data_IF_811847609357
#
_entry.id   IF_811847609357
#
_cell.length_a   1.000
_cell.length_b   1.000
_cell.length_c   1.000
_cell.angle_alpha   90.00
_cell.angle_beta   90.00
_cell.angle_gamma   90.00
#
_symmetry.space_group_name_H-M   'P 1'
#
loop_
_entity.id
_entity.type
_entity.pdbx_description
1 polymer ?
#
# COMPACT_ATOMS: atom_id res chain seq x y z
N UNK A 1 50.25 -42.84 41.08
CA UNK A 1 49.05 -42.22 41.10
C UNK A 1 48.89 -41.42 39.37
N UNK A 2 49.86 -40.80 38.82
CA UNK A 2 49.93 -40.25 37.52
C UNK A 2 49.89 -41.05 36.50
N UNK A 3 50.16 -42.42 36.48
CA UNK A 3 50.29 -43.20 35.36
C UNK A 3 48.26 -43.68 35.14
N UNK A 4 47.48 -43.56 35.90
CA UNK A 4 46.51 -43.72 35.62
C UNK A 4 45.52 -42.39 34.98
N UNK A 5 46.20 -41.26 35.08
CA UNK A 5 45.28 -40.48 34.89
C UNK A 5 45.67 -40.02 32.99
N UNK A 6 46.82 -40.54 32.36
CA UNK A 6 47.39 -40.33 31.61
C UNK A 6 46.51 -41.15 30.42
N UNK A 7 46.14 -42.93 31.09
CA UNK A 7 45.33 -43.38 30.03
C UNK A 7 43.62 -43.07 30.02
N UNK A 8 43.24 -42.47 30.76
CA UNK A 8 42.16 -42.01 31.26
C UNK A 8 41.46 -40.58 29.96
N UNK A 9 42.84 -39.78 29.58
CA UNK A 9 43.06 -39.05 28.83
C UNK A 9 42.94 -39.47 27.49
N UNK A 10 43.96 -40.62 27.12
CA UNK A 10 44.35 -41.01 26.18
C UNK A 10 42.53 -41.36 25.91
N UNK A 11 42.18 -42.54 26.91
CA UNK A 11 41.01 -43.51 25.84
C UNK A 11 40.02 -42.16 25.80
N UNK A 12 40.11 -41.25 26.33
CA UNK A 12 39.14 -39.78 25.88
C UNK A 12 39.11 -39.42 25.01
N UNK A 13 40.47 -39.12 24.09
CA UNK A 13 40.92 -38.44 23.26
C UNK A 13 40.73 -39.30 22.41
N UNK A 14 40.54 -40.64 22.20
CA UNK A 14 40.49 -41.80 20.91
C UNK A 14 38.42 -41.66 21.09
N UNK A 15 38.04 -41.56 21.82
CA UNK A 15 36.44 -41.32 21.61
C UNK A 15 36.16 -39.96 21.08
N UNK A 16 36.61 -39.27 21.42
CA UNK A 16 36.71 -37.76 20.43
C UNK A 16 36.51 -37.95 19.28
N UNK A 17 37.96 -38.38 19.23
CA UNK A 17 38.01 -38.70 17.54
C UNK A 17 37.29 -39.47 16.99
N UNK A 18 36.82 -40.68 17.71
CA UNK A 18 35.82 -41.98 17.19
C UNK A 18 34.43 -40.52 16.94
N UNK A 19 33.91 -40.58 17.81
CA UNK A 19 32.92 -39.66 17.70
C UNK A 19 32.63 -38.40 16.44
N UNK A 20 33.76 -37.73 16.06
CA UNK A 20 34.18 -36.53 15.45
C UNK A 20 34.10 -37.21 13.77
N UNK A 21 34.66 -38.50 14.15
CA UNK A 21 34.91 -39.19 12.30
C UNK A 21 33.32 -39.97 11.98
N UNK A 22 32.88 -40.13 12.99
CA UNK A 22 31.01 -40.76 13.17
C UNK A 22 30.41 -39.57 12.41
N UNK A 23 30.55 -38.53 13.01
CA UNK A 23 29.90 -37.09 13.05
C UNK A 23 30.17 -36.86 11.53
N UNK A 24 31.49 -36.55 10.84
CA UNK A 24 32.08 -35.95 9.87
C UNK A 24 31.35 -37.44 8.95
N UNK A 25 31.55 -38.29 8.68
CA UNK A 25 30.39 -39.43 8.08
C UNK A 25 29.52 -39.94 7.94
N UNK A 26 28.59 -38.76 8.34
CA UNK A 26 27.51 -38.67 8.71
C UNK A 26 26.64 -37.90 7.80
N UNK A 27 26.49 -38.35 6.50
CA UNK A 27 26.10 -37.49 5.52
C UNK A 27 24.08 -37.18 5.80
N UNK A 28 23.56 -37.15 6.60
CA UNK A 28 22.15 -37.19 7.30
C UNK A 28 22.40 -35.65 7.88
N UNK A 29 23.31 -35.34 8.35
CA UNK A 29 23.73 -34.26 9.22
C UNK A 29 23.90 -32.62 8.21
N UNK A 30 24.91 -33.07 7.12
CA UNK A 30 24.88 -32.02 6.24
C UNK A 30 23.45 -31.58 5.72
N UNK A 31 22.10 -32.67 5.11
CA UNK A 31 20.77 -31.99 4.89
C UNK A 31 20.06 -30.95 6.17
N UNK A 32 21.06 -31.22 7.11
CA UNK A 32 20.30 -30.34 8.09
C UNK A 32 21.07 -29.00 8.12
N UNK A 33 22.13 -28.48 7.62
CA UNK A 33 23.13 -27.94 7.93
C UNK A 33 22.81 -26.63 6.79
N UNK A 34 22.43 -27.22 5.69
CA UNK A 34 21.83 -26.89 4.47
C UNK A 34 20.83 -26.60 4.64
N UNK A 35 18.99 -27.28 5.72
CA UNK A 35 18.17 -26.62 5.61
C UNK A 35 18.29 -24.96 6.18
N UNK A 36 18.87 -25.45 7.73
CA UNK A 36 19.20 -24.39 8.24
C UNK A 36 19.97 -23.19 8.31
N UNK A 37 20.83 -23.03 6.71
CA UNK A 37 20.67 -21.69 6.19
C UNK A 37 19.89 -21.27 5.16
N UNK A 38 18.89 -22.57 4.31
CA UNK A 38 18.39 -22.08 3.20
C UNK A 38 16.51 -21.40 3.96
N UNK A 39 16.47 -22.08 4.23
CA UNK A 39 15.09 -22.04 5.46
C UNK A 39 14.40 -20.59 5.82
N UNK A 40 15.23 -20.10 6.67
CA UNK A 40 15.30 -18.82 7.15
C UNK A 40 15.00 -17.71 5.68
N UNK A 41 15.52 -17.95 4.83
CA UNK A 41 15.71 -16.92 3.35
C UNK A 41 14.27 -17.50 2.94
N UNK A 42 14.33 -18.47 2.95
CA UNK A 42 12.74 -19.24 2.14
C UNK A 42 11.93 -18.73 2.60
N UNK A 43 11.86 -18.57 3.86
CA UNK A 43 10.37 -18.22 5.03
C UNK A 43 10.70 -16.37 4.80
N UNK A 44 11.62 -15.93 4.67
CA UNK A 44 11.37 -14.34 5.00
C UNK A 44 11.35 -14.16 3.15
N UNK A 45 11.27 -14.85 2.26
CA UNK A 45 10.95 -14.35 0.89
C UNK A 45 9.62 -14.72 0.74
N UNK A 46 8.78 -15.89 1.31
CA UNK A 46 7.55 -16.37 1.29
C UNK A 46 6.64 -15.10 2.03
N UNK A 47 7.14 -14.84 2.84
CA UNK A 47 5.95 -13.72 4.57
C UNK A 47 6.28 -12.21 3.79
N UNK A 48 7.48 -12.00 2.97
CA UNK A 48 7.51 -10.67 1.95
C UNK A 48 6.54 -10.48 0.82
N UNK A 49 7.00 -11.47 0.35
CA UNK A 49 5.71 -11.69 -0.90
C UNK A 49 4.10 -12.11 -0.87
N UNK A 50 3.76 -12.86 0.14
CA UNK A 50 2.65 -12.52 1.17
C UNK A 50 2.21 -11.25 1.38
N UNK A 51 3.19 -10.47 2.14
CA UNK A 51 2.90 -8.92 2.40
C UNK A 51 2.65 -8.33 1.13
N UNK A 52 3.69 -8.33 0.28
CA UNK A 52 3.87 -7.43 -0.92
C UNK A 52 2.24 -7.72 -1.82
N UNK A 53 1.66 -8.99 -1.61
CA UNK A 53 0.84 -8.80 -2.22
C UNK A 53 -0.79 -8.41 -1.89
N UNK A 54 -0.57 -8.65 -0.27
CA UNK A 54 -2.19 -7.69 0.12
C UNK A 54 -1.47 -6.63 -0.14
N UNK A 55 -0.81 -5.65 0.14
CA UNK A 55 -0.77 -4.46 -0.39
C UNK A 55 -0.62 -3.94 -1.60
N UNK A 56 -0.27 -4.69 -2.73
CA UNK A 56 -0.63 -4.69 -3.71
C UNK A 56 -2.41 -4.64 -4.22
N UNK A 57 -2.83 -5.93 -3.34
CA UNK A 57 -4.46 -5.98 -3.67
C UNK A 57 -5.23 -4.63 -2.98
N UNK A 58 -4.42 -4.02 -1.76
CA UNK A 58 -4.96 -2.85 -1.41
C UNK A 58 -4.80 -1.63 -2.55
N UNK A 59 -3.36 -1.85 -3.07
CA UNK A 59 -3.14 -0.47 -4.08
C UNK A 59 -4.27 -0.88 -5.56
N UNK A 60 -4.51 -1.99 -6.36
CA UNK A 60 -5.06 -1.99 -6.93
C UNK A 60 -6.77 -1.37 -6.64
N UNK A 61 -7.17 -1.84 -5.33
CA UNK A 61 -8.52 -1.48 -5.15
C UNK A 61 -8.79 -0.34 -4.69
N UNK A 62 -7.74 0.60 -4.36
CA UNK A 62 -7.80 2.10 -3.86
C UNK A 62 -7.71 2.77 -5.86
N UNK A 63 -7.12 2.26 -6.66
CA UNK A 63 -7.20 2.88 -7.95
C UNK A 63 -8.46 2.60 -8.46
N UNK A 64 -9.15 1.60 -8.74
CA UNK A 64 -10.55 1.25 -8.94
C UNK A 64 -11.43 1.57 -8.36
N UNK A 65 -11.36 2.33 -6.80
CA UNK A 65 -12.50 2.84 -6.55
C UNK A 65 -12.18 4.73 -7.11
N UNK A 66 -11.49 5.12 -6.72
CA UNK A 66 -11.06 6.24 -7.21
C UNK A 66 -11.14 6.69 -8.86
N UNK A 67 -10.80 5.63 -9.79
CA UNK A 67 -11.40 4.98 -11.14
C UNK A 67 -12.88 5.35 -11.31
N UNK A 68 -13.77 4.71 -10.33
CA UNK A 68 -15.35 4.56 -10.11
C UNK A 68 -16.22 5.70 -9.87
N UNK A 69 -15.52 6.53 -8.89
CA UNK A 69 -15.79 7.69 -7.93
C UNK A 69 -15.99 8.61 -9.09
N UNK A 70 -14.21 8.89 -9.78
CA UNK A 70 -14.40 9.55 -10.94
C UNK A 70 -15.37 9.04 -12.34
N UNK A 71 -16.11 7.99 -12.83
CA UNK A 71 -16.51 7.99 -13.77
C UNK A 71 -18.39 8.33 -13.14
N UNK A 72 -18.89 7.97 -12.52
CA UNK A 72 -19.72 8.36 -11.65
C UNK A 72 -20.22 9.89 -11.53
N UNK A 73 -19.27 10.47 -10.99
CA UNK A 73 -19.45 12.02 -11.10
C UNK A 73 -18.90 12.83 -12.65
N UNK A 74 -18.58 12.12 -13.28
CA UNK A 74 -17.89 12.87 -14.86
C UNK A 74 -19.49 12.43 -15.90
N UNK A 75 -20.06 11.56 -15.11
CA UNK A 75 -21.47 11.12 -16.07
C UNK A 75 -22.50 12.06 -15.18
N UNK A 76 -22.10 12.95 -14.81
CA UNK A 76 -23.30 13.69 -13.39
C UNK A 76 -23.57 15.07 -13.94
N UNK A 77 -24.23 15.77 -14.54
CA UNK A 77 -23.88 17.09 -14.83
C UNK A 77 -23.86 18.10 -13.74
N UNK A 78 -24.13 17.26 -12.76
CA UNK A 78 -24.48 18.24 -11.68
C UNK A 78 -24.19 17.66 -10.40
N UNK A 79 -23.38 17.87 -9.16
CA UNK A 79 -23.32 17.03 -8.28
C UNK A 79 -23.93 17.93 -6.95
N UNK A 80 -23.65 17.62 -5.29
CA UNK A 80 -23.99 17.97 -4.60
C UNK A 80 -22.95 17.27 -3.22
N UNK A 81 -23.14 18.39 -1.55
CA UNK A 81 -22.64 17.44 -0.89
C UNK A 81 -23.30 16.21 -0.86
N UNK A 82 -24.45 15.72 -1.00
CA UNK A 82 -25.07 14.78 -0.26
C UNK A 82 -24.73 13.76 -1.46
N UNK A 83 -24.70 13.89 -2.45
CA UNK A 83 -24.35 13.05 -3.81
C UNK A 83 -22.93 12.59 -3.32
N UNK A 84 -21.76 13.57 -3.29
CA UNK A 84 -20.49 13.40 -3.25
C UNK A 84 -20.48 12.58 -1.58
N UNK A 85 -20.90 12.80 -0.38
CA UNK A 85 -21.53 12.06 0.68
C UNK A 85 -21.14 10.52 0.28
N UNK A 86 -22.11 9.99 -0.54
CA UNK A 86 -22.30 9.13 -1.42
C UNK A 86 -21.26 7.86 -1.93
N UNK A 87 -20.34 8.76 -2.22
CA UNK A 87 -18.94 8.62 -2.65
C UNK A 87 -17.96 7.18 -2.08
N UNK A 88 -18.11 7.37 -0.34
CA UNK A 88 -17.85 6.81 0.77
C UNK A 88 -18.25 5.68 0.40
N UNK A 89 -19.73 5.32 0.21
CA UNK A 89 -19.98 3.92 0.48
C UNK A 89 -19.92 2.80 -0.99
N UNK A 90 -19.55 3.87 -1.98
CA UNK A 90 -19.16 3.48 -3.28
C UNK A 90 -17.67 3.34 -3.12
N UNK A 91 -16.59 4.37 -2.71
CA UNK A 91 -15.53 3.28 -2.58
C UNK A 91 -15.58 1.95 -1.08
N UNK A 92 -16.33 2.12 -0.19
CA UNK A 92 -16.28 0.95 0.63
C UNK A 92 -17.02 -0.61 0.03
N UNK A 93 -17.97 -0.08 -1.04
CA UNK A 93 -17.99 -1.28 -1.90
C UNK A 93 -17.11 -2.16 -2.56
N UNK A 94 -16.20 -1.08 -3.21
CA UNK A 94 -15.35 -1.70 -4.23
C UNK A 94 -13.89 -1.97 -3.59
N UNK A 95 -13.56 -1.76 -2.22
CA UNK A 95 -12.79 -2.00 -1.28
C UNK A 95 -13.28 -3.67 -0.58
N UNK A 96 -14.47 -4.01 -0.43
CA UNK A 96 -14.92 -5.27 0.07
C UNK A 96 -14.10 -6.10 -0.28
N UNK A 97 -13.51 -7.05 0.68
CA UNK A 97 -14.07 -7.50 1.76
C UNK A 97 -13.11 -6.45 2.66
N UNK A 98 -12.33 -5.75 2.22
CA UNK A 98 -11.07 -5.15 2.74
C UNK A 98 -11.44 -3.59 3.50
N UNK A 99 -11.39 -3.39 4.83
CA UNK A 99 -11.65 -2.30 5.50
C UNK A 99 -11.50 -0.77 5.04
N UNK A 100 -12.21 0.31 4.91
CA UNK A 100 -11.96 0.98 4.67
C UNK A 100 -11.45 2.24 5.78
N UNK A 101 -11.38 2.02 6.33
CA UNK A 101 -10.97 2.17 8.04
C UNK A 101 -9.54 3.88 8.05
N UNK A 102 -10.14 5.18 8.04
CA UNK A 102 -9.10 6.22 7.68
C UNK A 102 -8.95 6.75 6.24
N UNK A 103 -9.78 5.97 5.31
CA UNK A 103 -9.53 6.39 3.98
C UNK A 103 -10.01 7.70 4.18
N UNK A 104 -9.03 8.55 3.47
CA UNK A 104 -9.40 10.03 3.16
C UNK A 104 -9.91 10.13 1.57
N UNK A 105 -10.85 10.76 1.27
CA UNK A 105 -11.48 11.02 -0.58
C UNK A 105 -11.34 12.16 -0.29
N UNK A 106 -10.93 13.00 -1.35
CA UNK A 106 -10.92 14.25 -1.81
C UNK A 106 -11.33 14.08 -3.31
N UNK A 107 -12.37 15.16 -3.68
CA UNK A 107 -12.76 15.37 -4.95
C UNK A 107 -12.71 16.81 -5.49
N UNK A 108 -12.29 17.26 -6.19
CA UNK A 108 -12.34 18.34 -6.93
C UNK A 108 -12.31 18.53 -9.00
N UNK A 109 -13.62 19.71 -8.85
CA UNK A 109 -13.38 20.03 -10.14
C UNK A 109 -12.36 21.34 -10.58
N UNK A 110 -11.86 21.04 -11.52
CA UNK A 110 -10.57 21.76 -12.12
C UNK A 110 -10.97 21.99 -13.57
N UNK A 111 -10.60 23.35 -13.73
CA UNK A 111 -11.25 24.15 -15.18
C UNK A 111 -9.74 24.03 -15.33
N UNK A 112 -9.54 24.24 -17.06
CA UNK A 112 -8.00 24.37 -17.80
C UNK A 112 -8.95 25.82 -18.52
N UNK A 113 -8.17 26.75 -18.59
CA UNK A 113 -8.52 27.93 -19.43
C UNK A 113 -7.62 28.08 -20.82
N UNK A 114 -7.50 28.83 -21.80
CA UNK A 114 -7.27 28.61 -22.88
C UNK A 114 -6.10 28.74 -22.62
N UNK A 115 -5.23 29.20 -21.42
CA UNK A 115 -3.56 29.34 -21.34
C UNK A 115 -2.69 28.70 -20.63
N UNK A 116 -3.70 27.20 -20.50
CA UNK A 116 -3.57 25.63 -20.07
C UNK A 116 -2.98 25.81 -18.76
N UNK A 117 -3.97 27.09 -17.66
CA UNK A 117 -3.91 27.09 -16.79
C UNK A 117 -5.16 25.97 -15.90
N UNK A 118 -4.62 25.32 -15.03
CA UNK A 118 -5.47 24.32 -14.14
C UNK A 118 -6.16 25.00 -12.91
N UNK A 119 -7.48 25.53 -12.96
CA UNK A 119 -7.77 26.18 -11.47
C UNK A 119 -9.32 25.17 -11.12
N UNK A 120 -9.18 24.99 -9.59
CA UNK A 120 -10.03 24.43 -8.82
C UNK A 120 -11.28 25.95 -9.10
N UNK A 121 -12.62 25.29 -9.63
CA UNK A 121 -14.09 25.15 -9.47
C UNK A 121 -14.35 24.86 -8.69
N UNK A 122 -14.28 23.68 -7.87
CA UNK A 122 -14.69 23.10 -6.93
C UNK A 122 -14.20 21.99 -5.97
N UNK A 123 -14.28 22.15 -4.70
CA UNK A 123 -13.71 20.92 -3.74
C UNK A 123 -14.36 20.46 -2.70
N UNK A 124 -14.46 19.10 -2.56
CA UNK A 124 -14.95 18.27 -1.27
C UNK A 124 -13.94 17.63 -0.75
N UNK A 125 -13.89 16.81 0.77
CA UNK A 125 -13.87 15.99 1.16
C UNK A 125 -14.36 15.15 1.98
N UNK A 126 -14.37 14.20 2.64
CA UNK A 126 -14.94 12.68 2.86
C UNK A 126 -15.33 13.76 4.92
N UNK A 127 -15.09 14.55 5.30
CA UNK A 127 -15.52 15.38 5.93
C UNK A 127 -16.58 16.72 5.88
N UNK A 128 -17.03 16.38 4.44
CA UNK A 128 -17.98 17.88 4.36
C UNK A 128 -17.44 19.20 4.19
N UNK A 129 -15.85 19.05 4.09
CA UNK A 129 -15.22 19.98 4.12
C UNK A 129 -15.06 20.48 2.48
N UNK A 130 -14.26 21.95 2.32
CA UNK A 130 -13.42 22.20 1.30
C UNK A 130 -11.88 22.29 1.39
N UNK A 131 -11.57 21.13 0.81
CA UNK A 131 -9.91 21.04 1.05
C UNK A 131 -8.66 21.95 0.56
N UNK A 132 -9.75 22.58 -0.99
CA UNK A 132 -8.88 23.82 -1.53
C UNK A 132 -9.99 24.91 -2.15
N UNK A 133 -9.26 26.22 -1.78
CA UNK A 133 -9.95 27.48 -2.78
C UNK A 133 -10.36 27.63 -4.02
N UNK A 134 -11.61 27.83 -4.21
CA UNK A 134 -11.64 28.12 -5.63
C UNK A 134 -11.22 29.24 -6.32
N UNK A 135 -10.91 28.68 -7.41
CA UNK A 135 -9.55 29.71 -8.41
C UNK A 135 -8.18 29.51 -7.90
N UNK A 136 -7.93 27.97 -6.85
CA UNK A 136 -6.43 28.06 -6.97
C UNK A 136 -5.77 27.46 -8.16
N UNK A 137 -4.13 27.40 -8.34
CA UNK A 137 -3.92 27.16 -9.38
C UNK A 137 -3.58 25.34 -8.43
N UNK A 138 -3.67 24.71 -9.92
CA UNK A 138 -3.45 22.84 -9.70
C UNK A 138 -2.67 22.05 -10.49
N UNK A 139 -1.48 21.73 -9.95
CA UNK A 139 -0.46 20.90 -10.56
C UNK A 139 -0.77 19.18 -11.21
N UNK A 140 -1.79 20.19 -13.03
CA UNK A 140 -1.99 19.09 -13.13
C UNK A 140 -0.98 18.14 -14.29
N UNK A 141 -0.80 17.06 -14.65
CA UNK A 141 0.28 15.98 -15.92
C UNK A 141 -0.02 16.83 -17.31
N UNK A 142 1.20 17.65 -17.58
CA UNK A 142 1.19 18.26 -18.82
C UNK A 142 0.07 17.48 -20.20
N UNK A 143 -0.18 15.79 -20.09
CA UNK A 143 -0.54 15.29 -21.16
C UNK A 143 -2.12 15.64 -20.94
N UNK A 144 -2.74 16.00 -19.87
CA UNK A 144 -3.73 16.19 -19.63
C UNK A 144 -4.41 18.02 -19.40
N UNK A 145 -3.09 18.68 -19.78
CA UNK A 145 -3.38 20.05 -20.13
C UNK A 145 -3.94 20.51 -21.29
N UNK A 146 -5.22 20.18 -21.58
CA UNK A 146 -5.80 20.51 -23.01
C UNK A 146 -6.68 21.42 -22.69
N UNK A 147 -6.80 22.86 -23.85
CA UNK A 147 -7.21 24.44 -23.80
C UNK A 147 -8.71 23.73 -23.53
N UNK A 148 -9.43 24.77 -22.69
CA UNK A 148 -10.99 24.81 -22.64
C UNK A 148 -11.68 23.28 -22.13
N UNK A 149 -11.00 22.43 -21.63
CA UNK A 149 -11.43 21.11 -20.66
C UNK A 149 -11.92 21.31 -18.60
N UNK A 150 -12.23 20.09 -18.80
CA UNK A 150 -12.64 20.29 -17.70
C UNK A 150 -12.75 18.77 -17.02
N UNK A 151 -11.66 18.94 -15.63
CA UNK A 151 -11.16 17.55 -15.21
C UNK A 151 -11.88 16.94 -14.26
N UNK A 152 -12.27 16.00 -13.35
CA UNK A 152 -11.99 15.68 -12.04
C UNK A 152 -11.08 15.08 -11.81
N UNK A 153 -11.00 15.36 -10.39
CA UNK A 153 -9.41 14.91 -9.92
C UNK A 153 -9.97 14.38 -8.55
N UNK A 154 -9.56 13.20 -8.59
CA UNK A 154 -10.00 12.64 -7.15
C UNK A 154 -8.84 11.71 -6.61
N UNK A 155 -8.42 12.13 -5.40
CA UNK A 155 -7.38 12.04 -4.67
C UNK A 155 -7.89 10.60 -3.66
N UNK A 156 -7.68 9.74 -3.27
CA UNK A 156 -8.17 8.68 -2.40
C UNK A 156 -6.84 8.30 -1.83
N UNK A 157 -6.44 8.03 -0.35
CA UNK A 157 -5.91 7.61 0.48
C UNK A 157 -5.76 6.40 1.47
N UNK A 158 -5.54 5.36 1.72
CA UNK A 158 -6.13 4.96 2.78
C UNK A 158 -4.56 4.23 3.11
N UNK A 159 -5.12 4.12 5.13
CA UNK A 159 -3.93 3.31 5.79
C UNK A 159 -4.09 1.85 5.51
N UNK A 160 -2.38 1.38 4.93
CA UNK A 160 -2.57 -0.25 4.91
C UNK A 160 -1.71 -0.54 6.25
N UNK A 161 -1.82 -1.32 7.24
CA UNK A 161 -1.17 -1.90 7.91
C UNK A 161 -0.53 -3.19 7.42
N UNK A 162 1.11 -3.08 8.38
CA UNK A 162 1.99 -4.07 7.86
C UNK A 162 1.48 -5.16 8.66
N UNK A 163 1.58 -6.46 8.68
CA UNK A 163 1.72 -7.77 9.00
C UNK A 163 2.67 -8.30 9.50
N UNK A 164 3.94 -8.11 9.12
CA UNK A 164 5.54 -8.56 9.19
C UNK A 164 6.13 -7.57 10.25
N UNK A 165 5.57 -6.67 10.24
CA UNK A 165 6.71 -5.79 11.72
C UNK A 165 5.95 -5.85 12.85
N UNK A 166 6.10 -7.20 13.78
CA UNK A 166 5.92 -7.52 14.56
C UNK A 166 5.02 -6.22 15.40
N UNK A 167 4.15 -6.17 15.80
CA UNK A 167 3.56 -5.20 16.68
C UNK A 167 4.91 -4.78 18.13
N UNK A 168 5.55 -5.80 18.77
CA UNK A 168 5.34 -5.65 20.15
C UNK A 168 7.18 -5.80 20.00
N UNK A 169 7.78 -5.88 19.25
CA UNK A 169 9.38 -6.24 19.31
C UNK A 169 10.01 -5.27 19.08
N UNK A 170 9.64 -4.39 18.56
CA UNK A 170 10.08 -2.92 18.58
C UNK A 170 9.33 -2.01 18.03
N UNK A 171 9.28 -0.84 18.92
CA UNK A 171 8.25 -0.35 19.13
C UNK A 171 9.18 1.38 18.93
N UNK A 172 9.40 1.22 17.28
CA UNK A 172 10.00 2.01 16.37
C UNK A 172 10.16 1.85 15.03
N UNK A 173 9.42 0.94 14.79
CA UNK A 173 8.69 0.31 12.99
C UNK A 173 7.48 1.08 12.31
N UNK A 174 7.39 1.84 11.48
CA UNK A 174 5.88 2.40 10.97
C UNK A 174 4.94 1.11 10.86
N UNK A 175 3.85 1.32 11.58
CA UNK A 175 2.92 0.12 11.32
C UNK A 175 2.21 -0.03 10.25
N UNK A 176 2.03 1.12 9.72
CA UNK A 176 1.12 1.57 8.73
C UNK A 176 2.12 2.15 7.27
N UNK A 177 1.72 1.92 6.16
CA UNK A 177 1.75 3.15 5.20
C UNK A 177 0.36 3.42 4.18
N UNK A 178 0.66 4.95 4.14
CA UNK A 178 -0.69 5.24 3.17
C UNK A 178 -0.54 5.04 2.21
N UNK A 179 -1.69 4.20 1.35
CA UNK A 179 -1.56 4.54 0.08
C UNK A 179 -2.31 5.22 -0.50
N UNK A 180 -1.48 6.12 -1.41
CA UNK A 180 -2.48 7.38 -1.95
C UNK A 180 -2.70 7.00 -3.62
N UNK A 181 -3.48 7.48 -4.29
CA UNK A 181 -4.16 7.72 -5.53
C UNK A 181 -4.71 8.98 -5.91
N UNK A 182 -4.04 9.47 -6.74
CA UNK A 182 -4.50 10.59 -8.16
C UNK A 182 -5.04 10.15 -8.90
N UNK A 183 -6.41 10.08 -9.24
CA UNK A 183 -7.26 9.89 -10.32
C UNK A 183 -7.62 11.29 -10.98
N UNK A 184 -7.17 11.60 -12.16
CA UNK A 184 -7.87 12.30 -13.38
C UNK A 184 -8.24 12.23 -14.41
N UNK A 185 -10.05 12.45 -14.40
CA UNK A 185 -10.75 12.03 -15.95
C UNK A 185 -11.20 13.52 -16.56
N UNK A 186 -11.25 13.73 -17.72
CA UNK A 186 -11.12 14.44 -19.12
C UNK A 186 -12.70 14.68 -19.19
N UNK A 187 -13.83 15.32 -18.10
CA UNK A 187 -14.89 15.38 -19.02
C UNK A 187 -15.16 15.00 -20.73
N UNK A 188 -16.17 14.63 -21.34
CA UNK A 188 -16.45 14.72 -22.50
C UNK A 188 -17.76 15.57 -23.09
N UNK A 189 -18.67 15.77 -22.01
CA UNK A 189 -19.75 16.54 -21.88
C UNK A 189 -19.15 17.94 -21.17
N UNK A 190 -20.32 18.16 -21.03
CA UNK A 190 -20.92 19.55 -19.76
C UNK A 190 -19.92 19.28 -18.68
N UNK A 191 -19.54 20.65 -18.31
CA UNK A 191 -18.86 21.12 -17.05
C UNK A 191 -19.80 20.59 -15.84
N UNK A 192 -18.96 19.24 -15.28
CA UNK A 192 -20.14 18.88 -13.91
C UNK A 192 -19.40 20.28 -12.71
N UNK A 193 -21.28 21.07 -12.58
CA UNK A 193 -20.71 22.07 -11.67
C UNK A 193 -21.54 21.75 -10.09
N UNK A 194 -20.55 22.05 -8.53
CA UNK A 194 -20.96 21.46 -7.55
C UNK A 194 -22.45 22.48 -7.18
N UNK A 195 -23.34 22.40 -6.66
CA UNK A 195 -24.25 23.56 -6.10
C UNK A 195 -24.39 23.91 -4.87
N UNK A 196 -23.65 23.46 -4.17
CA UNK A 196 -23.16 23.06 -2.59
C UNK A 196 -21.90 23.29 -2.12
N UNK A 197 -21.09 22.36 -2.83
CA UNK A 197 -19.58 22.30 -2.44
C UNK A 197 -18.70 23.94 -2.87
#
# INVERSE_FOLDING_TARGET
MMERLVLVAASGRLRLIALVSRFARDRRGVGAVEFAIVFPILLALYLTSFELTIGYNTYKRASSAAATINDLISKTGSVDKTYLTGMQDVAAAVFAPYSTKGLNLKISGIKIDAQKQAKITWSWDEKNLRPYAVGSAVTVPTRLLVQDSFLIHVELSVPHELLMFMPDVTSSGTKSITIGRDYFFKQRDAETACTNC
#
